data_IF_575878994044
#
_entry.id   IF_575878994044
#
_cell.length_a   1.000
_cell.length_b   1.000
_cell.length_c   1.000
_cell.angle_alpha   90.00
_cell.angle_beta   90.00
_cell.angle_gamma   90.00
#
_symmetry.space_group_name_H-M   'P 1'
#
loop_
_entity.id
_entity.type
_entity.pdbx_description
1 polymer ?
#
# COMPACT_ATOMS: atom_id res chain seq x y z
N UNK A 1 -23.85 -4.26 0.29
CA UNK A 1 -24.13 -3.98 1.72
C UNK A 1 -22.82 -3.07 2.19
N UNK A 2 -23.31 -1.88 2.72
CA UNK A 2 -22.50 -1.00 3.18
C UNK A 2 -21.62 -1.53 4.54
N UNK A 3 -19.89 -1.72 4.38
CA UNK A 3 -19.50 -1.97 5.64
C UNK A 3 -19.99 -1.46 6.52
N UNK A 4 -20.60 -2.10 7.66
CA UNK A 4 -20.96 -1.55 9.07
C UNK A 4 -19.89 -1.95 10.09
N UNK A 5 -18.73 -1.24 10.09
CA UNK A 5 -17.82 -1.30 10.84
C UNK A 5 -17.95 -0.31 11.63
N UNK A 6 -18.01 -0.43 13.53
CA UNK A 6 -18.09 0.63 13.99
C UNK A 6 -17.09 1.58 14.55
N UNK A 7 -17.38 2.38 13.90
CA UNK A 7 -15.59 3.80 13.72
C UNK A 7 -15.46 4.39 14.88
N UNK A 8 -14.92 3.43 15.64
CA UNK A 8 -14.44 4.31 17.15
C UNK A 8 -13.04 5.02 16.30
N UNK A 9 -13.22 6.40 16.94
CA UNK A 9 -12.73 7.06 16.33
C UNK A 9 -11.49 7.51 15.66
N UNK A 10 -11.31 7.07 13.91
CA UNK A 10 -10.62 7.40 12.93
C UNK A 10 -9.72 8.43 13.25
N UNK A 11 -8.52 8.92 14.06
CA UNK A 11 -7.67 9.48 14.36
C UNK A 11 -6.65 9.61 12.67
N UNK A 12 -7.63 10.89 11.99
CA UNK A 12 -6.69 10.97 10.80
C UNK A 12 -6.68 12.18 10.80
N UNK A 13 -4.53 12.61 10.18
CA UNK A 13 -3.89 13.42 10.10
C UNK A 13 -3.17 13.59 8.80
N UNK A 14 -2.72 14.46 8.38
CA UNK A 14 -2.20 15.15 7.55
C UNK A 14 -0.82 15.04 7.44
N UNK A 15 0.15 14.53 6.90
CA UNK A 15 1.28 14.20 6.88
C UNK A 15 2.20 15.79 6.06
N UNK A 16 3.54 16.01 6.71
CA UNK A 16 4.27 16.63 6.12
C UNK A 16 3.50 18.42 6.14
N UNK A 17 4.87 19.61 5.85
CA UNK A 17 4.71 20.77 6.14
C UNK A 17 3.44 21.27 4.94
N UNK A 18 2.87 22.45 5.57
CA UNK A 18 1.54 22.93 5.00
C UNK A 18 2.35 24.10 3.53
N UNK A 19 1.53 22.98 2.64
CA UNK A 19 1.82 23.62 0.70
C UNK A 19 0.93 23.68 0.34
N UNK A 20 1.12 24.26 -0.79
CA UNK A 20 -0.04 24.07 -1.79
C UNK A 20 -0.65 22.94 -2.17
N UNK A 21 0.62 21.66 -2.13
CA UNK A 21 0.69 20.23 -2.77
C UNK A 21 -0.50 19.32 -2.22
N UNK A 22 -1.04 18.36 -2.44
CA UNK A 22 -2.17 17.04 -1.51
C UNK A 22 -1.17 16.48 -0.57
N UNK A 23 -1.38 17.22 0.07
CA UNK A 23 -0.83 15.99 1.05
C UNK A 23 -1.30 14.42 1.71
N UNK A 24 -0.50 13.17 1.88
CA UNK A 24 -0.94 12.71 2.15
C UNK A 24 -1.86 12.26 3.52
N UNK A 25 -2.36 11.22 4.17
CA UNK A 25 -3.69 11.38 5.03
C UNK A 25 -2.84 10.26 5.72
N UNK A 26 -2.34 10.30 6.93
CA UNK A 26 -2.10 8.88 8.21
C UNK A 26 -3.89 8.64 8.36
N UNK A 27 -3.45 7.56 8.55
CA UNK A 27 -4.98 6.80 9.67
C UNK A 27 -4.59 6.05 10.58
N UNK A 28 -4.89 6.24 11.74
CA UNK A 28 -4.80 5.23 12.76
C UNK A 28 -5.92 4.60 13.28
N UNK A 29 -6.11 3.06 12.64
CA UNK A 29 -7.16 2.28 13.03
C UNK A 29 -7.24 1.53 14.17
N UNK A 30 -8.80 1.32 15.07
CA UNK A 30 -8.33 0.48 16.04
C UNK A 30 -7.74 -0.93 15.94
N UNK A 31 -7.64 -1.43 14.94
CA UNK A 31 -6.85 -2.65 15.24
C UNK A 31 -6.39 -2.96 13.66
N UNK A 32 -5.41 -4.16 13.89
CA UNK A 32 -5.03 -4.78 12.77
C UNK A 32 -5.53 -5.30 11.78
N UNK A 33 -6.78 -6.12 12.46
CA UNK A 33 -7.51 -6.75 11.22
C UNK A 33 -8.22 -5.68 10.58
N UNK A 34 -8.93 -4.74 10.84
CA UNK A 34 -8.96 -3.51 9.89
C UNK A 34 -8.29 -3.06 9.00
N UNK A 35 -6.82 -2.87 9.08
CA UNK A 35 -5.70 -2.58 8.39
C UNK A 35 -5.37 -3.46 7.44
N UNK A 36 -5.60 -5.00 7.72
CA UNK A 36 -5.26 -6.19 6.69
C UNK A 36 -6.65 -5.88 5.79
N UNK A 37 -8.04 -6.36 6.34
CA UNK A 37 -9.08 -5.58 5.33
C UNK A 37 -9.08 -4.91 4.40
N UNK A 38 -8.43 -3.27 4.56
CA UNK A 38 -8.96 -2.71 3.63
C UNK A 38 -7.76 -2.55 3.11
N UNK A 39 -6.26 -3.26 3.44
CA UNK A 39 -4.95 -3.32 2.65
C UNK A 39 -5.53 -4.54 1.22
N UNK A 40 -6.03 -5.77 1.76
CA UNK A 40 -6.64 -6.55 0.86
C UNK A 40 -7.33 -6.15 -0.24
N UNK A 41 -8.41 -5.21 0.38
CA UNK A 41 -9.71 -4.59 -0.73
C UNK A 41 -8.95 -3.34 -1.65
N UNK A 42 -8.14 -2.78 -0.89
CA UNK A 42 -7.85 -1.32 -2.03
C UNK A 42 -8.05 -1.65 -3.91
N UNK A 43 -7.44 -2.65 -3.89
CA UNK A 43 -7.24 -2.52 -5.63
C UNK A 43 -8.70 -2.75 -5.79
N UNK A 44 -10.01 -3.17 -5.46
CA UNK A 44 -11.50 -2.66 -5.62
C UNK A 44 -11.40 -1.39 -6.31
N UNK A 45 -10.81 -0.25 -5.21
CA UNK A 45 -10.53 1.13 -5.83
C UNK A 45 -10.48 1.80 -6.86
N UNK A 46 -9.90 1.20 -7.55
CA UNK A 46 -9.22 1.13 -8.94
C UNK A 46 -10.81 0.65 -9.64
N UNK A 47 -11.90 -0.09 -9.94
CA UNK A 47 -12.44 0.50 -10.84
C UNK A 47 -13.81 1.25 -10.27
N UNK A 48 -13.43 1.79 -9.23
CA UNK A 48 -14.48 2.86 -8.82
C UNK A 48 -13.74 4.37 -9.58
N UNK A 49 -14.85 5.15 -10.35
CA UNK A 49 -13.83 6.18 -11.44
C UNK A 49 -13.57 7.29 -10.41
N UNK A 50 -14.50 7.48 -9.56
CA UNK A 50 -13.91 8.63 -8.52
C UNK A 50 -12.87 8.59 -7.88
N UNK A 51 -12.55 7.13 -7.56
CA UNK A 51 -11.79 6.84 -6.40
C UNK A 51 -10.40 6.04 -7.15
N UNK A 52 -10.16 5.53 -7.72
CA UNK A 52 -9.58 5.08 -9.16
C UNK A 52 -7.94 5.46 -8.92
N UNK A 53 -7.50 7.20 -8.57
CA UNK A 53 -6.63 7.88 -8.72
C UNK A 53 -6.32 7.75 -6.83
N UNK A 54 -6.35 7.17 -5.93
CA UNK A 54 -6.44 6.83 -4.63
C UNK A 54 -5.13 5.67 -4.48
N UNK A 55 -4.59 5.83 -3.49
CA UNK A 55 -3.19 5.15 -2.86
C UNK A 55 -3.30 4.79 -1.67
N UNK A 56 -3.70 3.32 -0.72
CA UNK A 56 -3.57 3.24 0.29
C UNK A 56 -2.78 2.41 0.45
N UNK A 57 -1.75 2.74 1.72
CA UNK A 57 -0.66 1.77 2.04
C UNK A 57 -0.60 1.78 3.04
N UNK A 58 0.53 1.03 4.23
CA UNK A 58 0.86 1.19 5.49
C UNK A 58 2.18 2.31 5.76
N UNK A 59 2.35 2.67 6.92
CA UNK A 59 3.37 3.53 6.97
C UNK A 59 4.00 2.90 7.55
N UNK A 60 4.99 3.49 6.10
CA UNK A 60 6.53 2.46 6.23
C UNK A 60 7.57 3.53 6.81
N UNK A 61 8.71 2.88 7.32
CA UNK A 61 9.66 3.41 7.98
C UNK A 61 10.46 3.90 6.55
N UNK A 62 11.50 5.00 7.02
CA UNK A 62 11.88 5.30 5.54
C UNK A 62 13.23 4.21 4.76
N UNK A 63 13.82 3.63 5.95
CA UNK A 63 14.69 1.97 5.70
C UNK A 63 13.85 0.88 4.82
N UNK A 64 12.25 0.75 4.93
CA UNK A 64 11.39 0.00 4.46
C UNK A 64 11.08 0.44 3.10
N UNK A 65 11.12 2.15 2.98
CA UNK A 65 10.44 2.40 1.31
C UNK A 65 11.92 2.20 0.64
N UNK A 66 12.98 2.51 1.46
CA UNK A 66 13.89 2.19 0.20
C UNK A 66 14.23 0.46 -0.29
N UNK A 67 14.01 0.02 0.74
CA UNK A 67 14.31 -1.45 0.57
C UNK A 67 13.14 -1.88 -0.45
N UNK A 68 11.81 -1.49 -0.54
CA UNK A 68 11.14 -1.43 -1.35
C UNK A 68 11.01 -1.02 -2.66
N UNK A 69 11.76 -0.11 -2.51
CA UNK A 69 11.93 0.83 -4.00
C UNK A 69 13.34 -0.02 -4.27
N UNK A 70 14.07 -0.39 -3.94
CA UNK A 70 15.18 -1.23 -4.58
C UNK A 70 14.87 -2.52 -5.12
N UNK A 71 13.70 -3.37 -4.37
CA UNK A 71 13.27 -4.48 -4.97
C UNK A 71 12.28 -4.04 -6.20
N UNK A 72 11.68 -3.00 -6.21
CA UNK A 72 10.48 -2.51 -7.29
C UNK A 72 11.23 -2.58 -8.55
N UNK A 73 12.50 -1.60 -8.15
CA UNK A 73 13.16 -1.21 -9.95
C UNK A 73 13.70 -2.99 -10.39
N UNK A 74 14.30 -3.74 -8.95
CA UNK A 74 14.54 -4.79 -9.48
C UNK A 74 13.38 -6.01 -10.89
N UNK A 75 12.52 -5.78 -9.76
CA UNK A 75 11.23 -6.33 -10.25
C UNK A 75 11.14 -6.08 -11.94
N UNK A 76 10.79 -4.84 -11.71
CA UNK A 76 10.53 -4.11 -13.48
C UNK A 76 11.34 -4.05 -14.47
N UNK A 77 12.82 -4.16 -13.90
CA UNK A 77 13.84 -4.52 -14.56
C UNK A 77 14.17 -5.73 -15.27
N UNK A 78 13.56 -7.15 -14.43
CA UNK A 78 13.32 -8.41 -14.80
C UNK A 78 12.26 -8.66 -15.62
N UNK A 79 11.49 -7.43 -15.52
CA UNK A 79 10.08 -8.16 -16.55
C UNK A 79 10.33 -7.14 -17.97
N UNK A 80 11.17 -6.17 -17.55
CA UNK A 80 11.67 -5.57 -18.83
C UNK A 80 12.05 -6.50 -19.67
N UNK A 81 13.05 -7.60 -18.93
CA UNK A 81 14.01 -8.26 -19.83
C UNK A 81 12.78 -9.74 -20.47
N UNK A 82 11.56 -9.51 -20.31
CA UNK A 82 11.03 -10.42 -20.63
C UNK A 82 10.17 -11.66 -19.58
N UNK A 83 11.03 -11.55 -18.20
CA UNK A 83 10.78 -12.95 -17.29
C UNK A 83 9.55 -12.24 -16.75
N UNK A 84 8.99 -13.60 -16.58
CA UNK A 84 7.24 -13.62 -16.52
C UNK A 84 7.21 -14.55 -14.81
N UNK A 85 5.80 -14.19 -14.78
CA UNK A 85 5.11 -14.88 -13.36
C UNK A 85 6.28 -14.22 -11.59
N UNK A 86 6.59 -13.12 -12.05
CA UNK A 86 7.61 -13.12 -11.00
C UNK A 86 6.60 -12.33 -10.13
N UNK A 87 6.48 -11.74 -8.77
CA UNK A 87 5.89 -10.82 -7.76
C UNK A 87 6.84 -10.31 -6.88
N UNK A 88 6.81 -9.74 -6.44
CA UNK A 88 7.34 -9.17 -4.57
C UNK A 88 6.65 -9.76 -4.08
N UNK A 89 7.20 -10.75 -2.62
CA UNK A 89 6.67 -11.36 -2.10
C UNK A 89 7.16 -10.42 -0.28
N UNK A 90 6.63 -10.94 0.65
CA UNK A 90 7.38 -11.16 1.77
C UNK A 90 7.80 -11.94 2.49
N UNK A 91 9.21 -12.24 3.22
CA UNK A 91 9.75 -13.08 3.77
C UNK A 91 10.56 -12.54 5.03
N UNK A 92 10.48 -13.14 6.04
CA UNK A 92 10.34 -12.48 7.45
C UNK A 92 10.21 -11.02 7.04
N UNK A 93 9.51 -10.28 7.23
CA UNK A 93 8.87 -8.97 6.75
C UNK A 93 9.69 -8.16 5.87
N UNK A 94 10.70 -8.89 5.32
CA UNK A 94 11.48 -8.27 3.77
C UNK A 94 10.71 -8.55 2.47
N UNK A 95 10.86 -7.44 1.47
CA UNK A 95 10.63 -7.31 0.29
C UNK A 95 11.42 -8.20 -0.35
N UNK A 96 11.04 -9.76 -0.75
CA UNK A 96 11.87 -10.56 -1.98
C UNK A 96 10.95 -10.69 -3.20
N UNK A 97 11.57 -10.35 -4.40
CA UNK A 97 11.10 -11.14 -5.56
C UNK A 97 11.21 -12.85 -5.58
N UNK A 98 9.86 -12.92 -5.59
CA UNK A 98 9.52 -14.58 -5.51
C UNK A 98 8.76 -14.77 -6.83
N UNK A 99 8.57 -16.34 -7.62
CA UNK A 99 8.51 -16.78 -8.53
C UNK A 99 6.48 -17.25 -8.34
N UNK A 100 5.16 -16.58 -9.09
CA UNK A 100 4.13 -17.15 -8.91
C UNK A 100 3.88 -18.49 -9.22
N UNK A 101 4.16 -19.51 -7.88
CA UNK A 101 3.93 -20.87 -8.68
C UNK A 101 2.17 -20.57 -8.95
#
# INVERSE_FOLDING_TARGET
EPLNLPIKALNATRLGNNSNKRRPLRVNLPDINCVSQILKEKSKLRNIETLKHLNIDIDKTKLQQEQFKTIWNMLSERKSRGETNIRIGYFRGQPKIISKN
#
